data_IF_376620571322
#
_entry.id   IF_376620571322
#
_cell.length_a   1.000
_cell.length_b   1.000
_cell.length_c   1.000
_cell.angle_alpha   90.00
_cell.angle_beta   90.00
_cell.angle_gamma   90.00
#
_symmetry.space_group_name_H-M   'P 1'
#
loop_
_entity.id
_entity.type
_entity.pdbx_description
1 polymer ?
#
# COMPACT_ATOMS: atom_id res chain seq x y z
N UNK A 1 -27.49 11.61 -22.03
CA UNK A 1 -26.31 11.18 -22.27
C UNK A 1 -26.01 9.52 -21.12
N UNK A 2 -26.18 9.74 -20.66
CA UNK A 2 -25.98 8.28 -19.36
C UNK A 2 -26.71 7.34 -19.30
N UNK A 3 -28.09 7.80 -19.79
CA UNK A 3 -29.47 7.04 -19.94
C UNK A 3 -29.46 5.70 -21.15
N UNK A 4 -28.34 6.33 -21.97
CA UNK A 4 -28.25 5.35 -23.58
C UNK A 4 -26.83 4.61 -23.25
N UNK A 5 -25.76 4.87 -22.48
CA UNK A 5 -24.84 4.19 -22.19
C UNK A 5 -24.23 3.36 -21.04
N UNK A 6 -24.65 1.78 -21.43
CA UNK A 6 -25.18 0.68 -20.60
C UNK A 6 -23.54 0.83 -19.40
N UNK A 7 -22.56 1.29 -19.80
CA UNK A 7 -21.23 1.57 -19.20
C UNK A 7 -21.22 2.38 -18.23
N UNK A 8 -22.01 3.95 -18.97
CA UNK A 8 -21.60 5.15 -17.92
C UNK A 8 -23.01 5.07 -16.65
N UNK A 9 -23.62 4.24 -17.02
CA UNK A 9 -25.03 3.44 -15.70
C UNK A 9 -23.76 2.91 -14.75
N UNK A 10 -23.72 1.90 -15.40
CA UNK A 10 -22.70 1.04 -14.12
C UNK A 10 -21.57 2.03 -13.51
N UNK A 11 -20.99 3.15 -13.72
CA UNK A 11 -20.38 3.74 -13.07
C UNK A 11 -21.09 4.75 -11.97
N UNK A 12 -22.12 5.04 -12.30
CA UNK A 12 -22.82 5.68 -11.60
C UNK A 12 -23.45 5.08 -10.66
N UNK A 13 -23.55 3.45 -10.43
CA UNK A 13 -23.62 2.84 -9.88
C UNK A 13 -22.86 2.83 -8.62
N UNK A 14 -21.32 2.30 -9.22
CA UNK A 14 -19.95 2.80 -8.57
C UNK A 14 -19.87 3.71 -7.49
N UNK A 15 -20.23 5.70 -8.38
CA UNK A 15 -20.47 6.67 -7.65
C UNK A 15 -21.03 6.81 -6.31
N UNK A 16 -22.72 6.16 -6.26
CA UNK A 16 -23.45 5.68 -5.12
C UNK A 16 -22.77 4.68 -4.27
N UNK A 17 -22.47 3.95 -5.10
CA UNK A 17 -21.14 2.80 -3.40
C UNK A 17 -20.34 3.51 -2.79
N UNK A 18 -19.82 4.01 -3.23
CA UNK A 18 -18.12 4.97 -3.07
C UNK A 18 -18.94 6.29 -2.00
N UNK A 19 -19.62 6.90 -2.90
CA UNK A 19 -20.25 7.99 -2.11
C UNK A 19 -19.36 9.43 -2.59
N UNK A 20 -18.70 8.75 -4.01
CA UNK A 20 -18.06 9.85 -4.63
C UNK A 20 -18.83 10.49 -6.08
N UNK A 21 -19.17 11.42 -6.24
CA UNK A 21 -19.86 11.95 -7.75
C UNK A 21 -18.38 12.47 -8.25
N UNK A 22 -18.46 12.11 -9.42
CA UNK A 22 -17.55 12.51 -10.71
C UNK A 22 -18.36 14.06 -11.28
N UNK A 23 -17.94 15.00 -11.92
CA UNK A 23 -18.09 16.82 -12.59
C UNK A 23 -18.29 15.61 -13.72
N UNK A 24 -17.28 14.75 -14.57
CA UNK A 24 -17.29 14.57 -15.72
C UNK A 24 -17.13 13.12 -15.37
N UNK A 25 -17.84 12.00 -15.98
CA UNK A 25 -18.68 11.14 -15.65
C UNK A 25 -17.07 9.73 -16.69
N UNK A 26 -17.36 10.95 -17.96
CA UNK A 26 -16.03 10.42 -19.09
C UNK A 26 -14.35 10.08 -18.20
N UNK A 27 -13.92 10.99 -17.33
CA UNK A 27 -12.99 10.71 -16.81
C UNK A 27 -12.85 9.53 -16.04
N UNK A 28 -13.87 9.21 -15.44
CA UNK A 28 -13.86 7.91 -14.69
C UNK A 28 -14.13 6.93 -15.43
N UNK A 29 -15.07 6.83 -16.30
CA UNK A 29 -15.21 5.85 -17.61
C UNK A 29 -13.86 5.74 -18.03
N UNK A 30 -12.94 6.46 -18.90
CA UNK A 30 -11.28 6.34 -19.18
C UNK A 30 -10.41 5.62 -18.09
N UNK A 31 -10.88 6.07 -16.93
CA UNK A 31 -9.83 5.20 -15.62
C UNK A 31 -10.03 3.53 -15.98
N UNK A 32 -11.21 3.18 -15.90
CA UNK A 32 -12.12 1.93 -16.15
C UNK A 32 -11.82 1.39 -17.84
N UNK A 33 -11.47 2.04 -18.60
CA UNK A 33 -10.88 1.53 -19.61
C UNK A 33 -9.67 0.95 -19.79
N UNK A 34 -9.31 -0.27 -19.98
CA UNK A 34 -7.93 -0.96 -20.25
C UNK A 34 -7.27 -0.77 -21.20
N UNK A 35 -6.11 -0.93 -21.39
CA UNK A 35 -5.18 -0.63 -23.17
C UNK A 35 -5.81 -1.50 -23.99
N UNK A 36 -5.95 -3.08 -23.81
CA UNK A 36 -6.32 -3.61 -24.97
C UNK A 36 -8.04 -3.98 -25.25
N UNK A 37 -8.56 -3.07 -24.93
CA UNK A 37 -9.50 -2.38 -25.35
C UNK A 37 -9.85 -1.05 -26.23
N UNK A 38 -8.67 -0.81 -26.89
CA UNK A 38 -8.83 -0.15 -28.09
C UNK A 38 -9.04 0.94 -28.39
N UNK A 39 -8.94 2.06 -29.01
CA UNK A 39 -9.85 3.16 -29.12
C UNK A 39 -11.04 3.05 -29.08
N UNK A 40 -11.64 3.73 -28.31
CA UNK A 40 -13.71 4.09 -28.34
C UNK A 40 -13.67 5.70 -28.68
N UNK A 41 -14.80 5.85 -28.80
CA UNK A 41 -15.35 7.12 -29.34
C UNK A 41 -15.70 7.62 -27.23
N UNK A 42 -16.05 6.70 -26.39
CA UNK A 42 -16.28 7.16 -25.09
C UNK A 42 -15.32 8.00 -24.02
N UNK A 43 -14.35 7.10 -24.37
CA UNK A 43 -13.18 7.43 -23.54
C UNK A 43 -11.81 8.13 -24.32
N UNK A 44 -12.12 8.26 -25.48
CA UNK A 44 -10.53 8.69 -26.36
C UNK A 44 -9.89 7.88 -25.85
N UNK A 45 -9.63 6.69 -25.31
CA UNK A 45 -8.09 6.30 -24.92
C UNK A 45 -8.19 5.42 -24.00
N UNK A 46 -7.40 4.76 -23.13
CA UNK A 46 -7.12 3.69 -21.91
C UNK A 46 -6.24 4.99 -21.24
N UNK A 47 -6.49 3.87 -19.57
CA UNK A 47 -6.14 4.37 -18.46
C UNK A 47 -4.68 4.59 -17.44
N UNK A 48 -3.58 4.08 -18.99
CA UNK A 48 -1.93 4.01 -18.41
C UNK A 48 -2.30 5.80 -17.82
N UNK A 49 -2.59 6.79 -18.69
CA UNK A 49 -1.85 8.00 -18.33
C UNK A 49 -2.28 8.80 -16.55
N UNK A 50 -3.57 8.16 -16.28
CA UNK A 50 -4.19 7.95 -15.48
C UNK A 50 -3.61 7.23 -14.10
N UNK A 51 -3.41 5.74 -14.43
CA UNK A 51 -2.37 5.33 -13.79
C UNK A 51 -0.89 5.85 -12.99
N UNK A 52 -0.41 6.49 -13.87
CA UNK A 52 0.80 7.23 -14.06
C UNK A 52 0.97 8.02 -13.49
N UNK A 53 -0.07 8.64 -13.37
CA UNK A 53 -0.54 10.37 -12.50
C UNK A 53 -1.49 9.60 -11.08
N UNK A 54 -2.30 8.75 -10.84
CA UNK A 54 -2.42 8.41 -9.83
C UNK A 54 -1.68 7.44 -8.64
N UNK A 55 -0.68 6.76 -9.69
CA UNK A 55 0.34 6.19 -8.54
C UNK A 55 1.11 7.82 -7.94
N UNK A 56 1.72 8.79 -8.65
CA UNK A 56 2.04 9.95 -7.86
C UNK A 56 1.50 10.17 -7.23
N UNK A 57 0.29 10.62 -7.28
CA UNK A 57 -1.01 11.68 -6.26
C UNK A 57 -1.09 10.24 -5.18
N UNK A 58 -1.16 9.09 -5.28
CA UNK A 58 -0.91 8.11 -3.97
C UNK A 58 0.34 8.25 -3.05
N UNK A 59 1.20 7.99 -3.75
CA UNK A 59 2.59 7.77 -3.22
C UNK A 59 2.66 9.65 -2.33
N UNK A 60 2.72 10.58 -2.95
CA UNK A 60 2.66 11.87 -1.91
C UNK A 60 1.58 12.05 -0.79
N UNK A 61 0.80 11.70 -1.11
CA UNK A 61 -0.37 11.63 -0.06
C UNK A 61 0.23 10.32 0.72
N UNK A 62 0.04 9.19 0.79
CA UNK A 62 0.98 8.81 1.69
C UNK A 62 2.51 9.35 2.42
N UNK A 63 3.17 9.99 2.07
CA UNK A 63 4.06 10.07 2.13
C UNK A 63 4.01 11.51 2.98
N UNK A 64 3.23 12.28 3.10
CA UNK A 64 2.30 13.39 3.66
C UNK A 64 2.00 12.94 4.83
N UNK A 65 0.71 12.04 4.76
CA UNK A 65 0.66 11.48 5.91
C UNK A 65 1.27 10.45 6.80
N UNK A 66 2.39 9.98 6.41
CA UNK A 66 3.61 9.02 7.34
C UNK A 66 4.28 10.17 7.93
N UNK A 67 5.01 11.36 7.01
CA UNK A 67 5.36 12.24 7.92
C UNK A 67 5.30 12.71 8.88
N UNK A 68 3.63 13.47 8.87
CA UNK A 68 2.86 13.91 9.66
C UNK A 68 2.25 13.30 11.00
N UNK A 69 2.16 11.72 10.84
CA UNK A 69 1.85 10.93 12.00
C UNK A 69 2.58 10.27 12.88
N UNK A 70 3.67 10.31 12.29
CA UNK A 70 4.76 9.14 12.78
C UNK A 70 6.19 10.38 12.84
N UNK A 71 6.56 11.56 13.38
CA UNK A 71 7.62 11.89 13.69
C UNK A 71 9.09 12.33 14.41
N UNK A 72 8.65 10.55 15.27
CA UNK A 72 10.23 10.27 15.41
C UNK A 72 10.74 9.08 14.66
N UNK A 73 9.83 8.28 13.46
CA UNK A 73 10.36 7.82 12.94
C UNK A 73 11.33 8.25 11.78
N UNK A 74 12.65 7.65 11.62
CA UNK A 74 13.70 8.04 10.88
C UNK A 74 13.04 7.37 9.05
N UNK A 75 13.69 8.16 8.12
CA UNK A 75 13.48 8.21 6.91
C UNK A 75 13.13 6.42 6.69
N UNK A 76 13.88 5.49 6.31
CA UNK A 76 14.26 4.48 6.61
C UNK A 76 12.90 3.36 6.84
N UNK A 77 12.20 3.63 8.04
CA UNK A 77 11.02 3.23 8.48
C UNK A 77 9.75 3.58 8.14
N UNK A 78 9.96 5.62 7.76
CA UNK A 78 8.97 5.93 6.39
C UNK A 78 8.87 5.27 5.72
N UNK A 79 9.89 5.32 4.70
CA UNK A 79 10.20 4.31 3.63
C UNK A 79 9.41 3.22 3.29
N UNK A 80 9.88 2.32 4.13
CA UNK A 80 9.16 0.82 4.50
C UNK A 80 7.67 0.91 4.30
N UNK A 81 6.85 1.73 5.10
CA UNK A 81 5.43 1.85 5.50
C UNK A 81 4.35 2.42 4.30
N UNK A 82 5.29 3.36 3.66
CA UNK A 82 5.25 4.02 2.13
C UNK A 82 5.11 2.77 1.40
N UNK A 83 6.11 2.15 1.17
CA UNK A 83 6.09 0.55 0.35
C UNK A 83 5.10 -0.25 0.66
N UNK A 84 4.67 -0.54 1.84
CA UNK A 84 3.61 -1.30 2.06
C UNK A 84 2.20 -0.91 1.96
N UNK A 85 2.25 0.33 2.05
CA UNK A 85 1.07 0.75 2.28
C UNK A 85 0.55 0.86 0.45
N UNK A 86 1.69 1.15 -0.55
CA UNK A 86 1.23 1.65 -2.15
C UNK A 86 1.76 0.60 -2.59
N UNK A 87 1.71 -0.79 -2.27
CA UNK A 87 2.23 -2.14 -2.82
C UNK A 87 0.87 -2.68 -3.39
N UNK A 88 1.18 -3.09 -5.29
CA UNK A 88 -0.04 -3.42 -5.14
C UNK A 88 -0.68 -4.64 -4.69
N UNK A 89 0.03 -5.67 -4.17
CA UNK A 89 -1.09 -6.46 -2.82
C UNK A 89 -1.88 -5.34 -2.15
N UNK A 90 -1.93 -4.40 -1.42
CA UNK A 90 -2.15 -3.82 -0.89
C UNK A 90 -3.59 -2.91 -1.51
N UNK A 91 -3.15 -2.59 -3.14
CA UNK A 91 -4.64 -2.14 -3.90
C UNK A 91 -4.75 -3.01 -4.44
N UNK A 92 -4.35 -3.95 -4.55
CA UNK A 92 -5.37 -5.12 -5.16
C UNK A 92 -6.49 -5.56 -3.87
N UNK A 93 -6.37 -5.56 -2.57
CA UNK A 93 -7.25 -5.62 -1.76
C UNK A 93 -8.05 -4.82 -1.62
N UNK A 94 -7.74 -3.44 -2.03
CA UNK A 94 -8.55 -2.37 -2.21
C UNK A 94 -9.31 -2.26 -3.02
N UNK A 95 -9.01 -2.84 -4.69
CA UNK A 95 -9.55 -2.82 -5.74
C UNK A 95 -10.84 -3.84 -5.37
N UNK A 96 -10.44 -4.98 -4.77
CA UNK A 96 -11.79 -5.81 -4.28
C UNK A 96 -12.86 -5.58 -3.13
N UNK A 97 -12.14 -5.10 -2.16
CA UNK A 97 -12.89 -4.16 -1.46
C UNK A 97 -14.24 -3.51 -1.86
N UNK A 98 -14.03 -2.96 -2.30
CA UNK A 98 -14.96 -1.99 -3.54
C UNK A 98 -15.41 -2.44 -4.34
N UNK A 99 -14.91 -3.70 -4.74
CA UNK A 99 -15.74 -4.06 -6.48
C UNK A 99 -15.72 -3.67 -7.47
N UNK A 100 -14.59 -2.75 -7.53
CA UNK A 100 -13.93 -2.29 -8.63
C UNK A 100 -13.88 -2.82 -10.04
N UNK A 101 -13.95 -3.92 -10.27
CA UNK A 101 -13.42 -5.06 -11.22
C UNK A 101 -14.86 -5.28 -11.81
N UNK A 102 -16.10 -5.26 -11.20
CA UNK A 102 -16.99 -5.48 -12.24
C UNK A 102 -17.21 -3.85 -13.12
N UNK A 103 -16.97 -3.04 -12.97
CA UNK A 103 -17.26 -1.85 -13.41
C UNK A 103 -16.25 -1.41 -14.38
N UNK A 104 -15.42 -2.48 -14.88
CA UNK A 104 -14.78 -2.46 -16.23
C UNK A 104 -15.23 -2.38 -17.25
N UNK A 105 -14.80 -1.24 -18.24
CA UNK A 105 -15.38 -0.73 -19.13
C UNK A 105 -15.06 -1.89 -20.51
N UNK A 106 -15.55 -3.10 -20.98
CA UNK A 106 -15.44 -4.05 -21.81
C UNK A 106 -16.66 -4.18 -23.02
N UNK A 107 -15.83 -4.51 -23.94
CA UNK A 107 -16.62 -4.87 -25.28
C UNK A 107 -17.56 -5.74 -25.30
N UNK A 108 -18.58 -5.42 -25.77
CA UNK A 108 -19.56 -6.63 -25.42
C UNK A 108 -19.18 -8.02 -26.03
N UNK A 109 -18.65 -8.11 -26.92
CA UNK A 109 -17.93 -9.75 -27.47
C UNK A 109 -17.67 -10.14 -26.02
N UNK A 110 -16.83 -9.38 -25.15
CA UNK A 110 -16.51 -9.84 -24.21
C UNK A 110 -17.61 -10.11 -22.37
N UNK A 111 -18.34 -9.69 -22.93
CA UNK A 111 -19.61 -9.81 -21.92
C UNK A 111 -20.12 -11.64 -21.83
N UNK A 112 -20.25 -11.98 -22.96
CA UNK A 112 -20.73 -13.23 -23.21
C UNK A 112 -19.71 -14.54 -22.40
N UNK A 113 -18.53 -13.75 -22.00
CA UNK A 113 -17.80 -14.97 -21.69
C UNK A 113 -17.21 -14.70 -20.13
N UNK A 114 -18.28 -14.31 -19.44
CA UNK A 114 -17.77 -13.94 -17.68
C UNK A 114 -17.08 -12.66 -17.80
N UNK A 115 -16.68 -12.01 -16.48
CA UNK A 115 -16.11 -11.13 -15.77
C UNK A 115 -14.24 -11.46 -15.87
N UNK A 116 -13.60 -10.76 -16.42
CA UNK A 116 -12.38 -11.14 -16.69
C UNK A 116 -11.84 -11.29 -14.83
N UNK A 117 -10.85 -12.23 -15.29
CA UNK A 117 -10.00 -12.68 -13.74
C UNK A 117 -8.61 -11.50 -14.20
N UNK A 118 -8.87 -11.01 -13.35
CA UNK A 118 -7.42 -9.67 -13.12
C UNK A 118 -6.74 -10.23 -12.33
N UNK A 119 -5.18 -10.08 -12.90
CA UNK A 119 -3.98 -10.40 -12.22
C UNK A 119 -3.91 -8.88 -10.93
N UNK A 120 -3.04 -9.49 -9.85
CA UNK A 120 -2.73 -7.97 -8.38
C UNK A 120 -2.68 -7.11 -9.50
N UNK A 121 -1.34 -7.36 -9.99
CA UNK A 121 -0.84 -5.82 -10.94
C UNK A 121 -2.38 -5.09 -11.90
N UNK A 122 -3.07 -5.89 -12.50
CA UNK A 122 -4.25 -5.62 -13.25
C UNK A 122 -5.09 -4.79 -12.36
N UNK A 123 -5.26 -5.06 -11.15
CA UNK A 123 -6.12 -4.70 -10.17
C UNK A 123 -5.22 -3.16 -9.36
N UNK A 124 -3.82 -3.40 -8.78
CA UNK A 124 -3.07 -2.14 -8.83
C UNK A 124 -3.55 -0.85 -9.86
N UNK A 125 -3.66 -1.41 -10.83
CA UNK A 125 -3.11 -0.15 -11.86
C UNK A 125 -4.81 0.63 -11.92
N UNK A 126 -5.40 -0.53 -11.47
CA UNK A 126 -7.34 0.56 -11.81
C UNK A 126 -7.59 1.26 -10.60
N UNK A 127 -6.68 1.07 -9.33
CA UNK A 127 -6.91 2.10 -8.20
C UNK A 127 -6.18 2.90 -8.72
N UNK A 128 -4.64 2.78 -9.15
CA UNK A 128 -4.07 3.92 -9.43
C UNK A 128 -4.87 4.93 -10.37
N UNK A 129 -5.22 4.26 -11.60
CA UNK A 129 -6.02 5.16 -12.43
C UNK A 129 -7.50 5.73 -11.93
N UNK A 130 -8.22 5.21 -11.27
CA UNK A 130 -9.13 5.53 -10.46
C UNK A 130 -8.94 7.02 -9.40
N UNK A 131 -7.65 6.88 -8.76
CA UNK A 131 -7.04 7.84 -8.35
C UNK A 131 -6.89 8.85 -9.05
N UNK A 132 -6.18 8.47 -9.91
CA UNK A 132 -5.62 9.50 -11.19
C UNK A 132 -6.82 10.46 -11.85
N UNK A 133 -8.02 9.67 -12.02
CA UNK A 133 -9.28 10.21 -12.34
C UNK A 133 -9.91 11.26 -11.16
N UNK A 134 -9.76 10.88 -9.94
CA UNK A 134 -10.35 11.45 -9.14
C UNK A 134 -9.37 12.63 -8.69
N UNK A 135 -8.10 12.88 -9.13
CA UNK A 135 -7.28 14.25 -8.47
C UNK A 135 -7.57 14.84 -10.31
N UNK A 136 -7.35 14.54 -11.23
CA UNK A 136 -8.37 15.26 -12.65
C UNK A 136 -9.73 15.88 -12.44
N UNK A 137 -10.57 15.35 -11.62
CA UNK A 137 -11.46 15.79 -11.92
C UNK A 137 -12.56 16.60 -10.52
N UNK A 138 -11.79 15.86 -9.13
CA UNK A 138 -12.02 16.41 -8.09
C UNK A 138 -11.58 17.31 -7.10
N UNK A 139 -9.50 16.87 -7.82
CA UNK A 139 -8.34 17.36 -6.84
C UNK A 139 -8.36 16.78 -5.88
N UNK A 140 -7.23 17.27 -5.03
CA UNK A 140 -6.15 16.68 -4.44
C UNK A 140 -6.94 16.32 -3.28
N UNK A 141 -7.98 17.02 -2.72
CA UNK A 141 -9.30 16.80 -1.58
C UNK A 141 -9.21 15.90 -1.16
N UNK A 142 -10.18 15.43 -2.71
CA UNK A 142 -10.71 13.99 -2.69
C UNK A 142 -10.19 12.91 -2.19
N UNK A 143 -8.72 13.04 -3.12
CA UNK A 143 -8.04 11.59 -3.24
C UNK A 143 -7.47 11.62 -2.18
N UNK A 144 -7.68 12.72 -0.92
CA UNK A 144 -6.64 12.06 0.22
C UNK A 144 -8.24 11.49 1.66
N UNK A 145 -9.24 12.26 1.06
CA UNK A 145 -10.13 11.82 1.81
C UNK A 145 -10.36 9.78 1.75
N UNK A 146 -10.18 9.71 0.05
CA UNK A 146 -10.48 8.12 -0.32
C UNK A 146 -9.18 7.38 0.33
N UNK A 147 -7.89 7.92 -0.11
CA UNK A 147 -7.17 7.25 0.86
C UNK A 147 -6.65 7.37 2.56
N UNK A 148 -7.67 8.36 3.07
CA UNK A 148 -8.03 8.32 4.34
C UNK A 148 -8.78 6.60 4.80
N UNK A 149 -10.01 7.03 3.62
CA UNK A 149 -10.51 5.93 4.23
C UNK A 149 -10.04 4.43 3.76
N UNK A 150 -9.58 4.25 2.40
CA UNK A 150 -9.02 2.99 1.76
C UNK A 150 -7.55 2.30 1.94
N UNK A 151 -7.19 3.61 2.31
CA UNK A 151 -5.49 2.44 2.58
C UNK A 151 -4.91 2.79 3.58
N UNK A 152 -5.61 3.74 4.93
CA UNK A 152 -4.60 4.43 6.30
C UNK A 152 -5.14 3.52 7.19
N UNK A 153 -6.06 2.72 7.18
CA UNK A 153 -6.65 1.50 7.99
C UNK A 153 -5.87 0.47 8.37
N UNK A 154 -5.34 0.51 6.88
CA UNK A 154 -4.61 -1.11 7.26
C UNK A 154 -3.02 -1.01 7.30
N UNK A 155 -2.88 0.31 7.73
CA UNK A 155 -1.51 0.74 7.82
C UNK A 155 -1.11 -0.37 9.73
N UNK A 156 -2.33 -0.29 10.30
CA UNK A 156 -2.38 -0.81 11.36
C UNK A 156 -2.00 -2.02 11.53
N UNK A 157 -2.73 -2.94 10.55
CA UNK A 157 -2.20 -4.43 10.32
C UNK A 157 -0.75 -4.31 10.26
N UNK A 158 -0.40 -4.21 9.13
CA UNK A 158 1.23 -4.22 8.98
C UNK A 158 2.30 -3.87 9.99
N UNK A 159 2.26 -2.13 11.01
CA UNK A 159 2.38 -2.67 11.69
C UNK A 159 2.51 -2.96 12.64
N UNK A 160 1.07 -4.22 13.27
CA UNK A 160 1.11 -5.07 14.58
C UNK A 160 1.70 -6.60 13.49
N UNK A 161 1.33 -6.96 12.18
CA UNK A 161 1.85 -8.05 11.63
C UNK A 161 3.10 -7.79 11.37
N UNK A 162 3.94 -7.38 11.08
CA UNK A 162 5.07 -6.77 10.97
C UNK A 162 5.77 -7.74 9.81
N UNK A 163 4.49 -8.49 8.74
CA UNK A 163 4.91 -9.13 7.63
C UNK A 163 5.42 -8.42 6.00
N UNK A 164 5.61 -7.06 6.68
CA UNK A 164 6.40 -6.22 5.65
C UNK A 164 7.82 -5.89 5.49
N UNK A 165 8.62 -6.53 6.33
CA UNK A 165 9.44 -6.97 6.66
C UNK A 165 9.96 -7.88 5.83
N UNK A 166 10.91 -7.55 5.17
CA UNK A 166 11.92 -8.87 4.80
C UNK A 166 12.98 -9.01 5.88
N UNK A 167 13.39 -10.01 5.98
CA UNK A 167 14.63 -10.06 6.90
C UNK A 167 15.82 -9.45 6.75
N UNK A 168 16.14 -8.85 5.33
CA UNK A 168 17.16 -7.97 5.64
C UNK A 168 16.35 -6.85 5.89
N UNK A 169 15.86 -6.17 5.31
CA UNK A 169 15.34 -4.92 5.93
C UNK A 169 15.33 -4.74 7.59
N UNK A 170 14.81 -5.62 7.65
CA UNK A 170 14.60 -5.79 9.40
C UNK A 170 15.68 -5.96 10.23
N UNK A 171 16.71 -6.64 9.78
CA UNK A 171 17.80 -6.59 10.23
C UNK A 171 18.55 -5.46 10.21
N UNK A 172 18.43 -4.57 8.68
CA UNK A 172 19.25 -3.16 8.66
C UNK A 172 18.44 -2.19 9.32
N UNK A 173 17.62 -2.50 9.78
CA UNK A 173 16.87 -1.08 11.02
C UNK A 173 17.10 -1.44 11.89
N UNK A 174 17.41 -2.37 12.39
CA UNK A 174 17.59 -3.23 13.71
C UNK A 174 19.13 -2.63 14.15
N UNK A 175 19.77 -2.90 13.09
CA UNK A 175 21.59 -1.77 13.19
C UNK A 175 21.47 -0.95 13.51
N UNK A 176 20.52 0.01 12.55
CA UNK A 176 20.33 1.19 12.25
C UNK A 176 19.71 1.97 13.65
N UNK A 177 19.49 1.47 14.40
CA UNK A 177 18.73 1.86 15.57
C UNK A 177 19.67 1.55 16.83
N UNK A 178 20.77 0.89 16.75
CA UNK A 178 22.19 0.85 17.92
C UNK A 178 22.89 1.33 17.04
N UNK A 179 22.78 2.52 16.84
CA UNK A 179 23.77 3.21 16.18
C UNK A 179 24.51 4.55 17.34
N UNK A 180 25.68 4.65 17.14
CA UNK A 180 26.40 5.45 18.41
C UNK A 180 26.02 6.92 17.96
N UNK A 181 25.89 7.91 18.62
CA UNK A 181 25.49 9.19 18.46
C UNK A 181 26.76 10.01 18.28
N UNK A 182 27.89 9.28 17.73
CA UNK A 182 29.57 9.81 17.63
C UNK A 182 29.44 10.74 16.50
N UNK A 183 28.56 11.15 15.26
CA UNK A 183 28.66 11.38 14.08
C UNK A 183 28.98 10.28 12.81
N UNK A 184 29.67 9.20 13.27
CA UNK A 184 29.86 8.25 12.47
C UNK A 184 29.37 7.90 11.09
N UNK A 185 29.56 7.27 10.30
CA UNK A 185 29.02 6.66 9.22
C UNK A 185 27.83 5.22 9.94
N UNK A 186 26.64 5.51 9.35
CA UNK A 186 25.52 4.56 9.42
C UNK A 186 26.28 3.04 9.42
N UNK A 187 26.46 2.14 11.07
CA UNK A 187 26.65 0.64 10.60
C UNK A 187 25.48 -0.24 10.03
N UNK A 188 25.72 -0.88 8.73
CA UNK A 188 24.75 -1.72 7.87
C UNK A 188 25.70 -2.99 8.46
N UNK A 189 24.56 -3.90 8.41
CA UNK A 189 24.61 -5.71 7.92
C UNK A 189 25.16 -5.44 7.04
N UNK A 190 26.36 -6.06 7.14
CA UNK A 190 27.61 -6.67 5.53
C UNK A 190 27.12 -8.25 5.35
N UNK A 191 27.17 -8.69 3.89
CA UNK A 191 26.43 -9.63 3.55
C UNK A 191 27.92 -10.92 2.92
N UNK A 192 28.09 -11.55 3.32
CA UNK A 192 29.94 -12.03 2.57
C UNK A 192 29.29 -13.18 2.05
N UNK A 193 29.76 -13.94 1.05
CA UNK A 193 29.49 -15.39 0.46
C UNK A 193 30.79 -16.34 1.18
N UNK A 194 30.81 -17.07 2.02
CA UNK A 194 31.71 -18.10 2.78
C UNK A 194 31.98 -19.33 1.90
N UNK A 195 30.96 -19.66 1.53
CA UNK A 195 30.72 -21.22 -0.12
C UNK A 195 29.92 -21.32 -0.54
N UNK A 196 30.03 -21.94 -1.99
CA UNK A 196 29.36 -21.84 -2.88
C UNK A 196 29.53 -23.48 -3.19
N UNK A 197 28.71 -24.25 -2.81
CA UNK A 197 28.71 -25.62 -2.93
C UNK A 197 27.90 -26.19 -3.88
N UNK A 198 28.10 -27.23 -4.67
CA UNK A 198 27.59 -28.10 -5.91
C UNK A 198 27.57 -27.76 -7.30
N UNK A 199 26.95 -28.26 -8.31
CA UNK A 199 27.03 -28.15 -9.94
C UNK A 199 26.15 -27.10 -10.23
N UNK A 200 26.15 -26.26 -11.24
CA UNK A 200 25.66 -24.99 -11.53
C UNK A 200 24.19 -25.27 -11.81
N UNK A 201 23.36 -26.33 -11.48
CA UNK A 201 21.56 -26.60 -11.67
C UNK A 201 21.42 -27.02 -9.82
N UNK A 202 22.29 -27.44 -9.37
CA UNK A 202 22.29 -27.65 -7.53
C UNK A 202 22.72 -26.79 -6.72
N UNK A 203 23.46 -25.51 -6.99
CA UNK A 203 24.53 -24.98 -6.21
C UNK A 203 23.66 -24.30 -5.13
N UNK A 204 24.48 -24.45 -4.17
CA UNK A 204 23.95 -23.72 -2.62
C UNK A 204 25.07 -22.90 -2.27
N UNK A 205 24.79 -21.75 -2.22
CA UNK A 205 25.52 -20.26 -1.44
C UNK A 205 25.14 -20.38 -0.09
N UNK A 206 26.17 -20.31 0.67
CA UNK A 206 26.52 -20.12 2.16
C UNK A 206 26.96 -19.05 2.39
N UNK A 207 25.68 -17.73 3.14
CA UNK A 207 26.32 -16.39 3.24
C UNK A 207 26.15 -16.27 4.69
N UNK A 208 27.19 -15.35 5.48
CA UNK A 208 27.22 -14.75 6.81
C UNK A 208 26.77 -12.81 6.81
N UNK A 209 26.22 -12.79 7.52
CA UNK A 209 25.92 -11.83 7.97
C UNK A 209 26.80 -11.25 9.05
N UNK A 210 27.32 -9.80 8.98
CA UNK A 210 28.30 -9.35 9.75
C UNK A 210 27.95 -8.12 10.08
N UNK A 211 27.95 -8.03 11.56
CA UNK A 211 28.02 -6.46 12.12
C UNK A 211 28.30 -5.81 12.87
N UNK A 212 29.25 -4.46 12.83
CA UNK A 212 30.48 -4.09 13.49
C UNK A 212 31.91 -5.17 13.79
N UNK A 213 31.39 -5.79 12.02
CA UNK A 213 32.74 -6.84 12.20
C UNK A 213 32.76 -8.03 12.76
N UNK A 214 31.49 -8.59 13.63
CA UNK A 214 31.20 -9.63 14.44
C UNK A 214 30.30 -10.49 13.64
N UNK A 215 30.25 -11.69 13.57
CA UNK A 215 29.28 -12.27 12.25
C UNK A 215 28.42 -13.02 13.37
N UNK A 216 27.08 -12.51 12.84
CA UNK A 216 26.06 -12.43 13.69
C UNK A 216 25.23 -13.88 13.05
N UNK A 217 24.89 -14.59 11.96
CA UNK A 217 24.82 -15.58 11.71
C UNK A 217 25.09 -16.40 10.40
N UNK A 218 24.50 -17.34 9.95
CA UNK A 218 25.03 -17.84 8.49
C UNK A 218 23.41 -18.01 7.95
N UNK A 219 23.50 -18.42 6.37
CA UNK A 219 22.14 -18.66 5.84
C UNK A 219 22.88 -19.83 4.60
N UNK A 220 21.59 -20.53 4.30
CA UNK A 220 22.36 -20.95 3.18
C UNK A 220 20.29 -21.31 1.91
N UNK A 221 20.81 -21.53 0.67
CA UNK A 221 20.02 -20.91 -0.22
C UNK A 221 20.74 -21.68 -1.72
N UNK A 222 19.52 -21.61 -2.34
CA UNK A 222 20.05 -22.14 -3.91
C UNK A 222 19.94 -20.62 -4.73
N UNK A 223 19.63 -19.27 -4.10
CA UNK A 223 20.07 -18.51 -5.20
C UNK A 223 20.96 -17.33 -3.65
N UNK A 224 21.64 -16.92 -4.07
CA UNK A 224 22.52 -15.57 -3.13
C UNK A 224 21.64 -14.78 -2.62
N UNK A 225 20.55 -14.16 -3.28
CA UNK A 225 19.43 -13.58 -2.46
C UNK A 225 18.62 -14.58 -1.04
N UNK A 226 18.11 -15.45 -1.95
CA UNK A 226 17.98 -16.80 -0.44
C UNK A 226 18.53 -16.72 0.42
N UNK A 227 19.87 -17.25 0.19
CA UNK A 227 21.14 -17.21 1.42
C UNK A 227 21.06 -16.10 2.09
N UNK A 228 21.22 -14.38 1.54
CA UNK A 228 21.27 -13.60 2.32
C UNK A 228 20.45 -13.06 3.58
N UNK A 229 18.74 -13.85 2.83
CA UNK A 229 17.53 -13.32 3.37
C UNK A 229 17.56 -14.80 4.98
N UNK A 230 17.95 -15.94 4.07
CA UNK A 230 17.81 -16.64 5.93
C UNK A 230 19.36 -16.25 7.17
N UNK A 231 20.49 -15.74 6.01
CA UNK A 231 21.15 -15.06 7.18
C UNK A 231 20.88 -13.85 7.84
N UNK A 232 20.16 -13.27 7.06
CA UNK A 232 19.05 -12.08 8.36
C UNK A 232 17.98 -12.54 9.32
N UNK A 233 17.54 -13.67 8.61
CA UNK A 233 16.34 -14.43 9.45
C UNK A 233 16.75 -14.79 10.75
N UNK A 234 18.10 -15.83 10.30
CA UNK A 234 18.82 -16.50 11.80
C UNK A 234 19.37 -15.60 12.22
N UNK A 235 19.76 -14.57 11.71
CA UNK A 235 20.49 -13.36 12.62
C UNK A 235 19.36 -12.94 13.61
N UNK A 236 18.01 -12.44 13.03
CA UNK A 236 17.09 -11.78 14.17
C UNK A 236 16.89 -12.78 15.30
N UNK A 237 16.62 -14.02 15.02
CA UNK A 237 16.17 -15.19 15.76
C UNK A 237 17.53 -15.66 16.55
N UNK A 238 18.90 -15.36 16.42
CA UNK A 238 19.44 -15.86 17.38
C UNK A 238 20.05 -15.10 18.13
N UNK A 239 19.97 -13.65 17.40
CA UNK A 239 20.07 -12.18 18.74
C UNK A 239 19.03 -11.33 18.73
N UNK A 240 18.29 -12.11 19.41
CA UNK A 240 16.88 -11.25 19.84
C UNK A 240 17.16 -10.26 21.00
N UNK A 241 18.78 -10.71 21.75
CA UNK A 241 18.94 -10.50 22.61
C UNK A 241 19.33 -8.58 22.59
N UNK A 242 20.13 -8.55 21.24
CA UNK A 242 20.47 -6.91 20.55
C UNK A 242 19.28 -6.83 19.56
N UNK A 243 18.33 -7.37 19.27
CA UNK A 243 17.11 -7.14 18.47
C UNK A 243 15.76 -7.20 19.31
N UNK A 244 15.64 -6.42 20.10
CA UNK A 244 13.95 -6.93 20.70
C UNK A 244 12.88 -6.72 19.80
N UNK A 245 12.08 -7.74 19.13
CA UNK A 245 11.26 -7.71 18.17
C UNK A 245 10.04 -8.21 19.44
N UNK A 246 9.31 -6.99 18.76
CA UNK A 246 7.77 -6.90 19.65
C UNK A 246 6.79 -8.28 19.61
N UNK A 247 7.25 -9.57 19.10
CA UNK A 247 7.18 -10.54 19.48
C UNK A 247 7.57 -11.37 20.81
N UNK A 248 8.53 -10.49 21.70
CA UNK A 248 8.95 -11.12 22.67
C UNK A 248 7.82 -10.46 23.86
N UNK A 249 6.97 -9.18 23.24
CA UNK A 249 6.09 -8.71 24.76
C UNK A 249 5.14 -9.54 24.54
N UNK A 250 4.55 -9.98 23.79
CA UNK A 250 3.37 -10.86 23.94
C UNK A 250 3.53 -12.50 24.76
N UNK A 251 4.66 -12.77 25.18
CA UNK A 251 4.95 -13.83 25.87
C UNK A 251 4.90 -13.87 27.46
N UNK A 252 4.74 -12.91 27.87
CA UNK A 252 4.16 -12.20 29.18
C UNK A 252 2.82 -12.17 30.17
N UNK A 253 1.89 -11.82 28.98
CA UNK A 253 0.59 -11.82 28.92
C UNK A 253 0.27 -13.58 28.10
N UNK A 254 0.11 -14.50 29.53
CA UNK A 254 -0.50 -15.86 29.01
C UNK A 254 -2.23 -15.47 28.53
N UNK A 255 -2.15 -15.57 27.07
CA UNK A 255 -3.60 -15.76 27.02
C UNK A 255 -3.73 -16.00 25.29
N UNK A 256 -4.21 -17.63 25.36
CA UNK A 256 -4.39 -18.69 24.59
C UNK A 256 -4.30 -18.37 23.20
N UNK A 257 -3.11 -18.67 22.17
CA UNK A 257 -4.01 -19.01 20.31
C UNK A 257 -5.09 -20.00 20.38
N UNK A 258 -6.00 -19.43 20.14
CA UNK A 258 -7.45 -20.17 19.87
C UNK A 258 -8.34 -19.80 19.04
N UNK A 259 -8.29 -17.85 18.77
CA UNK A 259 -9.22 -17.56 18.05
C UNK A 259 -8.88 -16.75 16.49
N UNK A 260 -7.60 -17.32 16.41
CA UNK A 260 -7.22 -16.01 14.86
C UNK A 260 -7.57 -16.90 14.20
N UNK A 261 -8.43 -17.98 13.54
CA UNK A 261 -9.01 -17.94 12.02
C UNK A 261 -10.35 -17.50 12.04
N UNK A 262 -11.30 -17.15 13.12
CA UNK A 262 -12.09 -16.56 13.16
C UNK A 262 -12.49 -15.07 13.15
N UNK A 263 -11.09 -14.64 13.49
CA UNK A 263 -11.57 -12.99 13.49
C UNK A 263 -10.77 -12.48 12.59
N UNK A 264 -9.83 -12.79 11.48
CA UNK A 264 -9.72 -12.39 10.30
C UNK A 264 -10.95 -12.31 9.37
N UNK A 265 -11.74 -13.03 9.40
CA UNK A 265 -13.11 -13.11 8.26
C UNK A 265 -14.24 -12.45 9.07
N UNK A 266 -14.39 -12.51 10.43
CA UNK A 266 -15.30 -11.22 10.98
C UNK A 266 -14.94 -9.89 10.96
N UNK A 267 -13.20 -9.64 11.28
CA UNK A 267 -12.78 -8.09 10.89
C UNK A 267 -12.87 -7.72 9.37
N UNK A 268 -12.70 -8.32 8.79
CA UNK A 268 -12.97 -8.13 7.04
C UNK A 268 -14.35 -7.68 6.49
N UNK A 269 -15.21 -8.18 7.06
CA UNK A 269 -16.39 -8.05 7.59
C UNK A 269 -17.11 -6.56 7.76
N UNK A 270 -16.95 -6.38 9.29
CA UNK A 270 -17.23 -5.53 9.64
C UNK A 270 -16.08 -4.14 9.15
N UNK A 271 -14.96 -4.41 8.78
CA UNK A 271 -14.22 -3.20 7.83
C UNK A 271 -14.67 -2.94 6.62
N UNK A 272 -15.58 -4.07 5.56
CA UNK A 272 -16.08 -3.31 4.64
C UNK A 272 -17.21 -2.85 4.98
N UNK A 273 -18.46 -3.23 5.91
CA UNK A 273 -19.27 -2.56 6.06
C UNK A 273 -19.08 -1.33 6.91
N UNK A 274 -18.18 -1.00 7.63
CA UNK A 274 -17.72 0.58 8.42
C UNK A 274 -16.90 1.41 7.57
N UNK A 275 -16.53 0.48 5.96
CA UNK A 275 -16.08 1.60 5.27
C UNK A 275 -16.85 2.02 4.11
N UNK A 276 -17.93 1.27 3.82
CA UNK A 276 -18.89 1.69 3.51
C UNK A 276 -20.43 2.23 4.25
N UNK A 277 -20.23 2.57 5.62
CA UNK A 277 -21.22 3.56 6.12
C UNK A 277 -19.79 4.85 6.35
N UNK A 278 -18.78 4.65 6.77
CA UNK A 278 -17.85 5.72 6.79
C UNK A 278 -18.17 6.86 5.48
N UNK A 279 -17.80 6.14 4.17
CA UNK A 279 -18.00 6.65 3.06
C UNK A 279 -18.97 7.43 2.91
N UNK A 280 -19.92 7.21 3.24
CA UNK A 280 -21.18 7.60 3.05
C UNK A 280 -21.82 8.82 4.37
N UNK A 281 -20.84 8.50 5.34
CA UNK A 281 -20.99 10.16 6.67
C UNK A 281 -20.40 10.98 6.83
N UNK A 282 -19.02 10.83 5.62
CA UNK A 282 -18.04 11.38 5.85
C UNK A 282 -17.68 12.71 4.45
N UNK A 283 -18.25 12.35 3.39
CA UNK A 283 -18.35 12.83 2.61
C UNK A 283 -19.30 14.38 2.59
N UNK A 284 -20.08 14.11 3.42
CA UNK A 284 -20.81 15.85 4.00
C UNK A 284 -20.74 16.67 4.89
N UNK A 285 -19.61 15.96 5.94
CA UNK A 285 -19.37 16.67 7.43
C UNK A 285 -18.02 17.72 7.30
N UNK A 286 -16.99 16.92 6.65
CA UNK A 286 -15.55 17.23 6.28
C UNK A 286 -14.79 18.42 5.37
N UNK A 287 -15.77 18.13 4.37
CA UNK A 287 -16.24 19.42 3.33
C UNK A 287 -16.43 21.06 3.90
N UNK A 288 -17.13 20.80 4.98
CA UNK A 288 -17.82 21.92 5.93
C UNK A 288 -16.73 22.16 6.88
N UNK A 289 -15.71 21.35 7.58
CA UNK A 289 -14.90 21.82 8.56
C UNK A 289 -13.62 22.57 8.05
N UNK A 290 -13.19 22.44 6.91
CA UNK A 290 -11.83 22.39 6.05
C UNK A 290 -11.94 23.70 5.33
N UNK A 291 -13.41 24.23 5.28
CA UNK A 291 -13.60 25.50 4.80
C UNK A 291 -13.69 26.69 5.84
N UNK A 292 -14.21 26.54 6.80
CA UNK A 292 -14.14 27.16 7.96
C UNK A 292 -12.87 27.83 8.66
N UNK A 293 -11.78 27.15 8.82
CA UNK A 293 -10.67 28.08 9.18
C UNK A 293 -9.53 28.64 8.19
N UNK A 294 -9.95 28.55 6.69
CA UNK A 294 -8.83 28.90 5.78
C UNK A 294 -9.08 30.82 5.97
N UNK A 295 -10.07 30.90 6.54
CA UNK A 295 -10.85 32.83 6.10
C UNK A 295 -10.27 33.97 6.80
N UNK A 296 -9.03 33.60 8.12
CA UNK A 296 -8.67 34.83 9.25
C UNK A 296 -7.45 35.23 8.88
N UNK A 297 -6.62 35.12 7.78
CA UNK A 297 -5.70 35.95 7.85
C UNK A 297 -5.30 36.88 6.73
N UNK A 298 -5.74 38.15 7.16
CA UNK A 298 -5.53 39.12 6.17
C UNK A 298 -6.52 40.01 6.82
N UNK A 299 -5.98 41.13 7.74
CA UNK A 299 -6.29 42.41 7.93
C UNK A 299 -5.32 42.78 8.91
N UNK A 300 -4.82 43.59 8.53
CA UNK A 300 -3.86 44.75 9.89
C UNK A 300 -2.22 44.76 9.98
N UNK A 301 -1.98 45.94 9.12
CA UNK A 301 -1.23 46.65 9.43
C UNK A 301 -0.71 47.71 8.07
N UNK A 302 -1.66 49.04 8.06
CA UNK A 302 -1.08 49.90 7.33
C UNK A 302 -1.49 51.20 8.24
N UNK A 303 -0.10 51.34 9.18
CA UNK A 303 0.30 53.05 10.04
C UNK A 303 1.66 52.83 9.83
#
# INVERSE_FOLDING_TARGET
LINGVPALQLLTELEKNIGITFKHIRVLAKAFTRRNIGFNNLTLGHNQRLEFLGDTVLQLITTDYLYKHFPYHHEGHLSILRTCLVSNRTQSVICDDIGMTKYLVTPKVMQKSGMPVLRVKDKADLVEAFLGALYVDRGFDYCKVFCRICFFPRLKFFIIAQHWNDPKSQLQQCCLTLRQMDGGEPDIPEYRTIAVEGPTNTRIYKVAVYFRKKRLAVGCGHTMQLAQMRAAENALIKRSDLFPTLKNTAKHSGVQNRRENGLGAKVKCELADRTKQRMLFDSTHVLQSDFATGSSLTDGNAN
#
